data_IF_274234381288
#
_entry.id   IF_274234381288
#
_cell.length_a   1.000
_cell.length_b   1.000
_cell.length_c   1.000
_cell.angle_alpha   90.00
_cell.angle_beta   90.00
_cell.angle_gamma   90.00
#
_symmetry.space_group_name_H-M   'P 1'
#
loop_
_entity.id
_entity.type
_entity.pdbx_description
1 polymer ?
#
# COMPACT_ATOMS: atom_id res chain seq x y z
N UNK A 1 0.20 -0.21 8.17
CA UNK A 1 -0.67 -0.83 6.93
C UNK A 1 0.24 -1.61 6.24
N UNK A 2 0.39 -1.44 5.23
CA UNK A 2 1.42 -1.91 3.96
C UNK A 2 2.14 -3.16 4.35
N UNK A 3 2.74 -3.55 5.46
CA UNK A 3 3.39 -4.57 5.37
C UNK A 3 2.35 -6.10 6.22
N UNK A 4 1.23 -5.38 6.73
CA UNK A 4 -0.07 -5.94 7.52
C UNK A 4 -0.52 -6.75 5.93
N UNK A 5 -0.79 -5.54 5.12
CA UNK A 5 -1.69 -6.01 4.08
C UNK A 5 -0.68 -7.34 3.34
N UNK A 6 0.59 -7.02 3.18
CA UNK A 6 1.58 -7.83 2.73
C UNK A 6 1.38 -9.44 3.15
N UNK A 7 1.93 -9.24 4.62
CA UNK A 7 1.80 -10.70 5.24
C UNK A 7 0.20 -11.52 5.43
N UNK A 8 -0.94 -10.94 5.12
CA UNK A 8 -2.46 -11.06 4.85
C UNK A 8 -2.71 -11.85 3.61
N UNK A 9 -1.93 -11.37 2.54
CA UNK A 9 -1.48 -12.14 1.09
C UNK A 9 -0.15 -13.26 1.25
N UNK A 10 0.17 -13.87 2.57
CA UNK A 10 1.05 -14.84 2.20
C UNK A 10 1.05 -16.03 1.43
N UNK A 11 -0.34 -16.21 1.80
CA UNK A 11 -0.69 -17.67 0.78
C UNK A 11 -0.77 -17.72 -0.69
N UNK A 12 -0.67 -16.03 -1.29
CA UNK A 12 -0.97 -16.10 -2.63
C UNK A 12 0.78 -15.66 -3.16
N UNK A 13 1.70 -15.52 -2.43
CA UNK A 13 3.00 -15.17 -2.68
C UNK A 13 3.50 -16.27 -3.71
N UNK A 14 3.57 -15.49 -5.03
CA UNK A 14 4.83 -16.25 -5.74
C UNK A 14 5.84 -16.43 -5.91
N UNK A 15 6.84 -17.07 -6.85
CA UNK A 15 8.53 -17.21 -7.12
C UNK A 15 8.49 -16.15 -8.30
N UNK A 16 9.45 -15.45 -8.26
CA UNK A 16 9.93 -14.64 -9.43
C UNK A 16 11.34 -15.14 -9.48
N UNK A 17 11.77 -15.35 -10.51
CA UNK A 17 12.91 -16.64 -10.89
C UNK A 17 13.78 -14.61 -11.31
N UNK A 18 13.13 -13.88 -12.12
CA UNK A 18 13.87 -12.73 -12.90
C UNK A 18 13.47 -11.28 -12.19
N UNK A 19 13.33 -11.21 -10.54
CA UNK A 19 12.93 -10.04 -10.35
C UNK A 19 13.60 -9.25 -10.91
N UNK A 20 12.65 -7.40 -11.79
CA UNK A 20 12.70 -6.40 -12.02
C UNK A 20 13.47 -5.41 -11.02
N UNK A 21 14.69 -5.50 -11.09
CA UNK A 21 15.30 -4.41 -9.87
C UNK A 21 15.65 -3.16 -10.94
N UNK A 22 14.33 -2.44 -10.94
CA UNK A 22 14.49 -0.86 -11.68
C UNK A 22 13.89 0.18 -10.38
N UNK A 23 14.73 1.29 -9.99
CA UNK A 23 14.24 2.02 -9.10
C UNK A 23 12.77 2.50 -9.60
N UNK A 24 11.81 2.98 -8.32
CA UNK A 24 10.67 3.50 -8.86
C UNK A 24 10.47 4.45 -8.04
N UNK A 25 10.58 5.79 -9.09
CA UNK A 25 10.54 7.15 -8.44
C UNK A 25 9.51 7.45 -8.18
N UNK A 26 7.89 6.86 -8.55
CA UNK A 26 6.56 7.35 -8.30
C UNK A 26 6.03 6.68 -6.19
N UNK A 27 7.07 5.93 -5.97
CA UNK A 27 6.69 5.23 -4.67
C UNK A 27 7.09 6.32 -3.31
N UNK A 28 5.69 6.37 -2.30
CA UNK A 28 5.99 7.23 -1.27
C UNK A 28 7.29 6.33 -0.54
N UNK A 29 7.89 7.36 0.60
CA UNK A 29 8.78 6.70 1.47
C UNK A 29 8.71 5.29 1.81
N UNK A 30 7.71 4.94 2.58
CA UNK A 30 6.96 3.50 2.98
C UNK A 30 6.91 3.04 2.18
N UNK A 31 6.53 2.84 0.93
CA UNK A 31 6.38 1.96 -0.16
C UNK A 31 7.76 1.41 -0.68
N UNK A 32 8.74 2.51 -0.91
CA UNK A 32 9.80 2.79 -1.31
C UNK A 32 10.42 1.54 0.02
N UNK A 33 10.29 1.61 0.83
CA UNK A 33 10.93 0.72 1.94
C UNK A 33 10.42 -0.77 1.91
N UNK A 34 9.31 -0.95 1.52
CA UNK A 34 8.60 -2.42 1.60
C UNK A 34 9.19 -2.59 0.21
N UNK A 35 9.38 -1.99 -1.13
CA UNK A 35 9.66 -2.87 -2.23
C UNK A 35 11.43 -2.54 -2.44
N UNK A 36 12.49 -1.99 -1.25
CA UNK A 36 13.32 -2.61 -1.36
C UNK A 36 13.89 -4.31 -0.28
N UNK A 37 13.00 -4.31 0.68
CA UNK A 37 12.35 -5.01 1.29
C UNK A 37 12.23 -6.55 0.29
N UNK A 38 11.79 -6.35 -0.98
CA UNK A 38 11.68 -7.53 -1.56
C UNK A 38 12.07 -7.59 -2.54
N UNK A 39 12.67 -6.46 -2.79
CA UNK A 39 14.41 -6.14 -4.14
C UNK A 39 15.44 -7.27 -3.66
N UNK A 40 15.65 -6.77 -2.49
CA UNK A 40 16.77 -7.26 -1.77
C UNK A 40 16.72 -8.63 -1.09
N UNK A 41 15.85 -9.00 -1.26
CA UNK A 41 15.35 -10.51 -0.65
C UNK A 41 15.35 -10.88 0.83
N UNK A 42 15.01 -9.68 1.59
CA UNK A 42 15.13 -9.87 3.10
C UNK A 42 13.70 -10.38 3.68
N UNK A 43 12.92 -11.27 2.81
CA UNK A 43 12.02 -11.05 3.21
C UNK A 43 11.35 -12.90 3.09
N UNK A 44 11.84 -13.07 1.64
CA UNK A 44 12.44 -14.41 1.03
C UNK A 44 12.84 -14.24 -0.56
N UNK A 45 13.48 -14.80 -0.77
CA UNK A 45 14.29 -14.85 -2.07
C UNK A 45 13.64 -15.29 -3.13
N UNK A 46 13.09 -14.65 -4.34
CA UNK A 46 12.32 -14.34 -5.35
C UNK A 46 11.04 -13.89 -4.80
N UNK A 47 10.50 -13.37 -3.95
CA UNK A 47 9.22 -13.62 -3.50
C UNK A 47 8.77 -12.34 -4.43
N UNK A 48 7.50 -13.31 -5.16
CA UNK A 48 6.48 -12.01 -5.88
C UNK A 48 5.46 -11.87 -5.87
N UNK A 49 4.79 -10.47 -5.60
CA UNK A 49 3.28 -10.07 -5.16
C UNK A 49 2.42 -10.51 -6.36
N UNK A 50 1.56 -11.56 -6.03
CA UNK A 50 0.83 -11.51 -7.80
C UNK A 50 -0.78 -10.01 -7.36
N UNK A 51 -0.62 -9.26 -7.70
CA UNK A 51 -1.25 -7.99 -7.36
C UNK A 51 -2.60 -8.32 -7.82
N UNK A 52 -2.66 -9.03 -8.81
CA UNK A 52 -4.14 -9.52 -9.45
C UNK A 52 -5.49 -10.35 -8.69
N UNK A 53 -4.46 -10.68 -7.44
CA UNK A 53 -4.96 -11.29 -6.11
C UNK A 53 -5.33 -9.91 -4.69
N UNK A 54 -5.09 -8.63 -5.66
CA UNK A 54 -5.42 -7.66 -4.56
C UNK A 54 -6.94 -7.43 -4.73
N UNK A 55 -7.43 -7.85 -3.96
CA UNK A 55 -9.48 -7.96 -4.34
C UNK A 55 -9.82 -6.49 -4.23
N UNK A 56 -10.79 -5.86 -4.76
CA UNK A 56 -11.06 -4.49 -5.32
C UNK A 56 -11.60 -4.27 -3.83
N UNK A 57 -11.96 -5.01 -3.17
CA UNK A 57 -12.70 -4.73 -1.65
C UNK A 57 -11.74 -3.99 -0.50
N UNK A 58 -10.15 -3.98 -0.94
CA UNK A 58 -9.01 -3.70 -0.55
C UNK A 58 -9.04 -1.70 -0.95
N UNK A 59 -9.25 -1.59 -2.11
CA UNK A 59 -9.32 -0.30 -3.05
C UNK A 59 -10.48 0.43 -2.30
N UNK A 60 -11.69 -0.33 -2.58
CA UNK A 60 -13.31 0.11 -1.65
C UNK A 60 -13.22 0.67 -0.60
N UNK A 61 -12.32 0.16 0.95
CA UNK A 61 -12.08 0.12 2.19
C UNK A 61 -11.00 1.61 2.36
N UNK A 62 -10.21 1.40 1.31
CA UNK A 62 -9.23 2.49 0.99
C UNK A 62 -9.91 3.86 0.70
N UNK A 63 -10.96 3.66 -0.27
CA UNK A 63 -11.50 4.49 -0.86
C UNK A 63 -12.27 5.41 0.40
N UNK A 64 -12.88 4.91 0.99
CA UNK A 64 -13.90 4.45 1.98
C UNK A 64 -13.34 5.41 3.46
N UNK A 65 -12.20 5.07 3.68
CA UNK A 65 -11.56 5.66 4.80
C UNK A 65 -10.79 7.20 4.37
N UNK A 66 -10.43 7.25 3.15
CA UNK A 66 -10.13 8.77 2.62
C UNK A 66 -11.48 9.55 2.23
N UNK A 67 -12.67 9.10 2.50
CA UNK A 67 -14.02 9.71 1.99
C UNK A 67 -14.43 10.11 3.46
N UNK A 68 -14.19 9.35 4.31
CA UNK A 68 -15.04 9.35 6.15
C UNK A 68 -14.05 10.36 6.58
N UNK A 69 -12.44 10.23 5.62
CA UNK A 69 -11.10 11.34 6.52
C UNK A 69 -11.98 12.60 6.09
N UNK A 70 -12.02 12.88 4.79
CA UNK A 70 -12.20 14.16 4.06
C UNK A 70 -13.96 14.71 4.59
N UNK A 71 -14.64 14.00 5.28
CA UNK A 71 -15.98 14.44 6.00
C UNK A 71 -15.29 14.97 7.91
N UNK A 72 -14.35 15.06 7.98
CA UNK A 72 -14.03 14.96 8.95
C UNK A 72 -13.28 16.54 8.62
N UNK A 73 -13.05 17.12 7.96
CA UNK A 73 -12.47 18.27 7.81
C UNK A 73 -13.58 19.67 7.51
N UNK A 74 -14.76 19.24 7.38
CA UNK A 74 -15.59 20.08 7.23
C UNK A 74 -16.36 20.95 8.17
N UNK A 75 -16.40 20.51 9.22
CA UNK A 75 -16.85 20.68 10.85
C UNK A 75 -16.11 22.02 11.26
N UNK A 76 -15.60 23.09 10.43
CA UNK A 76 -14.96 24.11 10.88
C UNK A 76 -16.14 25.22 10.81
N UNK A 77 -16.77 25.62 11.67
CA UNK A 77 -17.66 26.84 11.83
C UNK A 77 -16.83 27.79 11.89
N UNK A 78 -16.60 28.69 10.82
CA UNK A 78 -16.32 30.09 10.61
C UNK A 78 -17.06 30.83 11.78
N UNK A 79 -17.09 30.86 13.22
CA UNK A 79 -17.72 32.24 13.75
C UNK A 79 -17.24 33.08 13.33
N UNK A 80 -18.03 33.80 12.68
CA UNK A 80 -17.76 35.97 12.19
C UNK A 80 -18.53 36.42 13.84
N UNK A 81 -16.94 36.97 14.56
CA UNK A 81 -17.53 37.80 15.65
C UNK A 81 -16.90 39.50 14.93
N UNK A 82 -17.04 40.28 15.42
CA UNK A 82 -18.01 41.46 14.84
C UNK A 82 -17.11 42.69 14.82
#
# INVERSE_FOLDING_TARGET
MYRATLDAHASVWGNEDKPLRMDLHRLTPTERTLYDDLRDNRIRVGLRLEQEHIGFHWLAHRLEQLLDGSTAFHSGTFAISP
#
